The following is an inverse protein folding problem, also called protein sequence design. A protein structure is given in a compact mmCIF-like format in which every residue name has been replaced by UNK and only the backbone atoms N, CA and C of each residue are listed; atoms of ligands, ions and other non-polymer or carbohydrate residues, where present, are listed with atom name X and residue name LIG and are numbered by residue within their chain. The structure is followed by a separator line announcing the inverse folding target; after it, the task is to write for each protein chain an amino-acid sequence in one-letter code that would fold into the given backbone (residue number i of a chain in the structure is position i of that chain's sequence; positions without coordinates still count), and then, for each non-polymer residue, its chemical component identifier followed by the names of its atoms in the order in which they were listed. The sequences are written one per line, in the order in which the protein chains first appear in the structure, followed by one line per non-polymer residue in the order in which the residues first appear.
data_IF_897472926316
#
_entry.id   IF_897472926316
#
_cell.length_a   1.000
_cell.length_b   1.000
_cell.length_c   1.000
_cell.angle_alpha   90.00
_cell.angle_beta   90.00
_cell.angle_gamma   90.00
#
_symmetry.space_group_name_H-M   'P 1'
#
loop_
_entity.id
_entity.type
_entity.pdbx_description
1 polymer ?
#
# COMPACT_ATOMS: atom_id res chain seq x y z
N UNK A 1 13.53 -33.22 43.57
CA UNK A 1 13.85 -34.29 42.92
C UNK A 1 13.28 -33.93 41.35
N UNK A 2 14.55 -33.88 40.60
CA UNK A 2 14.93 -33.60 38.83
C UNK A 2 13.81 -32.67 38.47
N UNK A 3 14.34 -31.07 38.24
CA UNK A 3 15.69 -30.74 37.35
C UNK A 3 16.00 -31.35 35.96
N UNK A 4 16.01 -30.66 35.45
CA UNK A 4 17.33 -30.83 34.12
C UNK A 4 15.82 -31.36 32.63
N UNK A 5 16.17 -31.14 31.63
CA UNK A 5 16.59 -29.82 30.50
C UNK A 5 15.65 -29.20 29.49
N UNK A 6 16.02 -28.04 29.11
CA UNK A 6 17.45 -27.68 28.32
C UNK A 6 17.23 -26.15 27.84
N UNK A 7 17.64 -25.33 29.02
CA UNK A 7 18.34 -24.04 28.81
C UNK A 7 19.64 -24.34 28.36
N UNK A 8 19.49 -24.14 27.02
CA UNK A 8 21.20 -23.43 26.55
C UNK A 8 20.77 -23.31 25.15
N UNK A 9 21.61 -22.02 24.85
CA UNK A 9 21.75 -21.24 23.66
C UNK A 9 20.57 -19.95 23.13
N UNK A 10 20.42 -19.13 22.99
CA UNK A 10 21.65 -17.94 23.46
C UNK A 10 20.97 -16.76 24.31
N UNK A 11 22.00 -16.26 25.62
CA UNK A 11 21.69 -15.37 25.69
C UNK A 11 22.44 -14.36 24.90
N UNK A 12 22.50 -13.34 24.70
CA UNK A 12 22.97 -11.58 24.87
C UNK A 12 22.61 -10.78 25.12
N UNK A 13 23.10 -10.11 26.05
CA UNK A 13 22.60 -8.74 26.47
C UNK A 13 22.33 -7.25 25.74
N UNK A 14 21.86 -6.73 26.27
CA UNK A 14 21.58 -4.93 26.00
C UNK A 14 22.86 -4.61 25.67
N UNK A 15 23.91 -3.92 24.62
CA UNK A 15 24.58 -2.93 24.48
C UNK A 15 24.04 -1.88 22.99
N UNK A 16 24.22 -0.50 23.34
CA UNK A 16 24.03 0.34 22.54
C UNK A 16 24.53 0.35 21.26
N UNK A 17 24.17 1.03 19.80
CA UNK A 17 24.43 1.42 18.89
C UNK A 17 25.65 1.05 18.17
N UNK A 18 25.49 0.44 16.90
CA UNK A 18 26.25 0.62 15.42
C UNK A 18 25.57 0.26 14.71
N UNK A 19 25.28 0.99 13.71
CA UNK A 19 25.05 0.61 12.64
C UNK A 19 25.26 -0.46 11.60
N UNK A 20 24.36 -1.59 11.24
CA UNK A 20 25.20 -2.78 10.44
C UNK A 20 24.47 -3.00 9.25
N UNK A 21 24.83 -3.13 8.26
CA UNK A 21 25.11 -3.35 6.72
C UNK A 21 23.75 -4.08 6.70
N UNK A 22 23.34 -3.87 5.17
CA UNK A 22 22.32 -4.57 4.86
C UNK A 22 22.25 -5.59 4.48
N UNK A 23 21.40 -6.74 5.48
CA UNK A 23 20.62 -8.00 4.94
C UNK A 23 20.35 -8.39 3.82
N UNK A 24 21.26 -8.97 2.52
CA UNK A 24 20.57 -9.79 1.72
C UNK A 24 20.07 -10.75 1.72
N UNK A 25 18.94 -11.20 1.52
CA UNK A 25 18.20 -12.18 1.42
C UNK A 25 18.54 -13.55 0.09
N UNK A 26 19.32 -14.39 0.44
CA UNK A 26 19.68 -15.46 -0.73
C UNK A 26 18.61 -15.97 -1.19
N UNK A 27 18.56 -16.07 -2.60
CA UNK A 27 17.36 -16.75 -3.57
C UNK A 27 17.41 -17.82 -2.90
N UNK A 28 17.77 -18.93 -2.44
CA UNK A 28 17.36 -20.09 -1.66
C UNK A 28 16.28 -19.76 -0.19
N UNK A 29 16.70 -19.07 0.15
CA UNK A 29 15.52 -18.25 1.71
C UNK A 29 14.30 -18.08 0.98
N UNK A 30 14.08 -17.15 -0.09
CA UNK A 30 13.21 -16.86 -0.89
C UNK A 30 12.24 -17.85 -1.18
N UNK A 31 13.32 -18.87 -1.79
CA UNK A 31 12.11 -20.15 -2.22
C UNK A 31 11.99 -20.74 -1.22
N UNK A 32 13.14 -21.33 -0.49
CA UNK A 32 12.41 -22.27 0.62
C UNK A 32 11.36 -21.45 1.44
N UNK A 33 11.00 -20.14 2.16
CA UNK A 33 9.96 -19.89 2.28
C UNK A 33 8.29 -19.66 1.57
N UNK A 34 8.80 -19.61 -0.01
CA UNK A 34 7.70 -19.96 -0.86
C UNK A 34 7.26 -21.40 -1.03
N UNK A 35 8.14 -22.46 -0.94
CA UNK A 35 7.41 -23.53 -0.73
C UNK A 35 7.04 -24.27 0.38
N UNK A 36 7.81 -23.97 1.76
CA UNK A 36 7.38 -24.20 3.12
C UNK A 36 5.72 -22.97 3.45
N UNK A 37 5.49 -21.87 2.97
CA UNK A 37 4.37 -21.60 2.81
C UNK A 37 3.01 -21.97 2.33
N UNK A 38 3.94 -23.18 1.06
CA UNK A 38 2.57 -24.07 0.38
C UNK A 38 2.59 -25.53 0.72
N UNK A 39 3.93 -26.00 1.19
CA UNK A 39 3.91 -27.24 1.84
C UNK A 39 3.10 -27.44 3.40
N UNK A 40 2.34 -26.28 4.01
CA UNK A 40 1.53 -26.02 5.45
C UNK A 40 0.31 -26.18 4.90
N UNK A 41 0.13 -25.66 3.24
CA UNK A 41 -1.02 -26.20 2.63
C UNK A 41 -1.98 -27.48 2.41
N UNK A 42 -1.59 -28.52 2.80
CA UNK A 42 -1.80 -30.01 2.65
C UNK A 42 -3.46 -29.65 2.84
N UNK A 43 -4.57 -29.50 1.17
CA UNK A 43 -6.01 -29.43 1.60
C UNK A 43 -6.61 -30.73 1.46
N UNK A 44 -7.16 -31.18 2.40
CA UNK A 44 -7.71 -32.45 2.14
C UNK A 44 -8.73 -33.00 0.45
N UNK A 45 -8.29 -33.61 0.19
CA UNK A 45 -9.27 -34.07 -0.85
C UNK A 45 -11.08 -33.58 -0.89
N UNK A 46 -11.55 -32.75 -2.37
CA UNK A 46 -13.08 -32.12 -2.28
C UNK A 46 -13.75 -33.33 -2.17
N UNK A 47 -14.04 -33.98 -1.29
CA UNK A 47 -15.74 -34.98 -1.74
C UNK A 47 -16.78 -33.43 -1.92
N UNK A 48 -17.44 -33.25 -2.88
CA UNK A 48 -18.76 -32.19 -3.16
C UNK A 48 -18.47 -31.55 -4.20
N UNK A 49 -17.32 -31.28 -4.63
CA UNK A 49 -17.56 -30.52 -5.53
C UNK A 49 -18.59 -30.56 -7.19
N UNK A 50 -19.26 -31.65 -7.11
CA UNK A 50 -20.07 -31.83 -8.13
C UNK A 50 -21.93 -31.61 -8.01
N UNK A 51 -22.26 -30.67 -6.32
CA UNK A 51 -23.50 -30.55 -6.14
C UNK A 51 -23.92 -28.94 -6.47
N UNK A 52 -22.55 -27.75 -6.95
CA UNK A 52 -22.63 -26.78 -7.31
C UNK A 52 -23.74 -26.38 -8.89
N UNK A 53 -24.17 -26.00 -9.26
CA UNK A 53 -24.90 -26.05 -10.55
C UNK A 53 -24.28 -25.14 -11.69
N UNK A 54 -23.38 -24.38 -11.02
CA UNK A 54 -22.70 -23.58 -12.32
C UNK A 54 -21.61 -23.40 -12.56
N UNK A 55 -20.90 -23.31 -13.16
CA UNK A 55 -19.26 -23.67 -13.76
C UNK A 55 -18.76 -22.03 -13.36
N UNK A 56 -19.21 -20.87 -13.46
CA UNK A 56 -19.01 -19.82 -12.82
C UNK A 56 -18.44 -19.69 -11.15
N UNK A 57 -19.24 -20.47 -10.57
CA UNK A 57 -19.04 -20.72 -9.20
C UNK A 57 -18.03 -21.56 -8.95
N UNK A 58 -18.14 -22.60 -9.52
CA UNK A 58 -16.48 -23.54 -9.31
C UNK A 58 -15.34 -22.29 -9.62
N UNK A 59 -15.48 -21.57 -10.51
CA UNK A 59 -13.90 -21.06 -11.02
C UNK A 59 -13.58 -19.60 -9.94
N UNK A 60 -14.98 -18.89 -9.54
CA UNK A 60 -14.47 -18.03 -8.76
C UNK A 60 -14.88 -18.74 -7.08
N UNK A 61 -14.72 -19.55 -6.32
CA UNK A 61 -14.50 -20.40 -5.51
C UNK A 61 -12.71 -20.67 -5.72
N UNK A 62 -12.25 -21.02 -6.67
CA UNK A 62 -11.06 -21.51 -6.72
C UNK A 62 -9.96 -20.68 -6.67
N UNK A 63 -10.24 -19.29 -7.41
CA UNK A 63 -10.07 -18.12 -7.36
C UNK A 63 -9.90 -17.42 -6.10
N UNK A 64 -10.85 -17.87 -5.27
CA UNK A 64 -10.59 -16.96 -3.71
C UNK A 64 -9.79 -17.63 -2.92
N UNK A 65 -9.06 -18.37 -2.81
CA UNK A 65 -8.06 -19.14 -1.94
C UNK A 65 -6.52 -18.57 -2.53
N UNK A 66 -6.44 -17.83 -3.32
CA UNK A 66 -4.85 -17.28 -3.92
C UNK A 66 -4.87 -15.71 -3.40
N UNK A 67 -4.53 -15.27 -2.90
CA UNK A 67 -3.34 -14.00 -1.77
C UNK A 67 -2.23 -13.89 -1.23
N UNK A 68 -1.59 -13.88 -2.04
CA UNK A 68 0.12 -13.45 -1.53
C UNK A 68 -0.26 -11.97 -1.66
N UNK A 69 0.50 -11.08 -0.83
CA UNK A 69 0.21 -9.95 -1.20
C UNK A 69 1.50 -9.35 -2.14
N UNK A 70 0.55 -8.38 -3.16
CA UNK A 70 1.71 -7.78 -3.83
C UNK A 70 2.90 -7.36 -4.22
N UNK A 71 3.71 -8.34 -4.45
CA UNK A 71 5.59 -8.24 -5.09
C UNK A 71 5.13 -7.93 -6.27
N UNK A 72 4.55 -9.15 -6.82
CA UNK A 72 3.88 -9.65 -8.16
C UNK A 72 3.81 -8.38 -9.38
N UNK A 73 3.32 -7.64 -9.06
CA UNK A 73 3.17 -6.16 -10.04
C UNK A 73 4.08 -5.62 -9.84
N UNK A 74 4.97 -5.54 -9.61
CA UNK A 74 6.25 -4.23 -9.75
C UNK A 74 7.12 -5.01 -10.42
N UNK A 75 7.49 -6.19 -10.45
CA UNK A 75 8.71 -6.92 -11.01
C UNK A 75 7.94 -7.15 -12.65
N UNK A 76 6.93 -7.47 -12.47
CA UNK A 76 6.30 -7.22 -13.93
C UNK A 76 6.43 -6.26 -14.96
N UNK A 77 6.23 -4.94 -14.34
CA UNK A 77 6.42 -3.33 -14.86
C UNK A 77 7.89 -3.23 -15.30
N UNK A 78 8.95 -3.56 -14.78
CA UNK A 78 10.46 -3.53 -14.71
C UNK A 78 11.11 -4.42 -15.68
N UNK A 79 10.62 -5.56 -16.05
CA UNK A 79 10.92 -6.18 -17.06
C UNK A 79 11.19 -5.88 -18.70
N UNK A 80 9.44 -5.07 -18.64
CA UNK A 80 9.14 -4.41 -20.19
C UNK A 80 10.31 -3.46 -20.16
N UNK A 81 11.16 -2.63 -19.76
CA UNK A 81 11.52 -1.23 -19.65
C UNK A 81 12.59 -1.91 -20.64
N UNK A 82 13.30 -3.01 -21.38
CA UNK A 82 14.20 -3.25 -22.27
C UNK A 82 14.40 -3.84 -22.76
N UNK A 83 12.68 -3.99 -22.75
CA UNK A 83 12.00 -4.97 -24.26
C UNK A 83 11.40 -3.91 -25.38
N UNK A 84 11.18 -2.69 -25.58
CA UNK A 84 10.63 -1.85 -26.32
C UNK A 84 11.90 -1.79 -27.71
N UNK A 85 12.89 -2.35 -27.58
CA UNK A 85 13.82 -2.17 -28.66
C UNK A 85 13.57 -3.86 -29.41
N UNK A 86 12.60 -4.84 -28.78
CA UNK A 86 13.03 -6.04 -29.68
C UNK A 86 10.95 -6.49 -29.80
N UNK A 87 11.11 -6.34 -31.10
CA UNK A 87 9.99 -6.91 -31.65
C UNK A 87 9.17 -8.20 -30.70
N UNK A 88 7.96 -8.41 -30.42
CA UNK A 88 7.76 -9.32 -29.47
C UNK A 88 7.27 -10.51 -30.76
N UNK A 89 7.83 -11.92 -30.21
CA UNK A 89 7.95 -12.80 -30.90
C UNK A 89 6.40 -14.06 -31.02
N UNK A 90 5.43 -14.16 -32.50
CA UNK A 90 4.78 -14.48 -32.52
C UNK A 90 4.19 -15.78 -31.41
N UNK A 91 2.98 -16.09 -31.25
CA UNK A 91 2.46 -16.99 -29.97
C UNK A 91 2.76 -18.13 -30.08
N UNK A 92 3.12 -19.40 -29.51
CA UNK A 92 3.25 -20.71 -30.01
C UNK A 92 2.12 -21.17 -30.98
N UNK A 93 0.99 -20.75 -30.77
CA UNK A 93 0.09 -21.66 -32.11
C UNK A 93 -0.12 -20.84 -32.94
N UNK A 94 -0.06 -19.58 -33.21
CA UNK A 94 0.63 -18.95 -34.37
C UNK A 94 1.61 -19.41 -35.28
N UNK A 95 2.58 -19.59 -34.18
CA UNK A 95 4.01 -20.08 -35.37
C UNK A 95 4.01 -21.63 -35.63
N UNK A 96 3.25 -22.48 -34.96
CA UNK A 96 3.19 -23.96 -35.63
C UNK A 96 2.45 -23.78 -37.14
N UNK A 97 1.56 -23.24 -37.08
CA UNK A 97 0.64 -22.51 -38.61
C UNK A 97 1.37 -22.15 -39.30
N UNK A 98 2.68 -21.56 -38.78
CA UNK A 98 3.48 -20.32 -40.00
C UNK A 98 4.54 -21.54 -40.14
N UNK A 99 5.36 -22.10 -39.20
CA UNK A 99 6.37 -22.95 -39.68
C UNK A 99 5.70 -24.38 -40.58
N UNK A 100 4.56 -24.42 -40.75
CA UNK A 100 4.02 -25.20 -41.80
C UNK A 100 4.05 -24.53 -43.34
N UNK A 101 3.93 -22.89 -43.14
CA UNK A 101 3.74 -22.24 -44.34
C UNK A 101 4.95 -21.64 -44.60
N UNK A 102 6.47 -21.64 -43.62
CA UNK A 102 7.88 -20.91 -43.74
C UNK A 102 8.54 -21.49 -43.73
N UNK A 103 9.20 -22.12 -45.09
CA UNK A 103 11.00 -23.16 -44.84
C UNK A 103 12.29 -22.43 -44.46
N UNK A 104 11.62 -21.23 -43.14
CA UNK A 104 13.41 -20.50 -43.24
C UNK A 104 13.32 -20.88 -41.52
N UNK A 105 14.84 -21.21 -41.77
CA UNK A 105 15.14 -22.34 -40.15
C UNK A 105 15.72 -20.85 -39.15
N UNK A 106 15.34 -20.73 -38.13
CA UNK A 106 15.59 -19.58 -37.04
C UNK A 106 16.95 -19.97 -36.99
N UNK A 107 17.67 -18.73 -37.07
CA UNK A 107 19.34 -18.26 -36.66
C UNK A 107 19.52 -18.81 -35.00
N UNK A 108 20.41 -19.45 -34.42
CA UNK A 108 20.40 -19.69 -33.25
C UNK A 108 20.63 -18.36 -31.95
N UNK A 109 20.93 -17.01 -32.64
CA UNK A 109 20.84 -16.06 -32.13
C UNK A 109 19.16 -15.64 -31.66
N UNK A 110 18.68 -16.13 -32.89
CA UNK A 110 17.12 -15.89 -32.69
C UNK A 110 16.22 -16.68 -31.52
N UNK A 111 17.32 -17.95 -32.18
CA UNK A 111 16.49 -18.45 -30.51
C UNK A 111 16.88 -18.45 -29.22
N UNK A 112 18.21 -17.80 -28.80
CA UNK A 112 18.28 -17.29 -28.06
C UNK A 112 17.77 -15.93 -27.00
N UNK A 113 17.79 -14.63 -28.13
CA UNK A 113 17.02 -13.88 -27.51
C UNK A 113 15.21 -14.37 -27.31
N UNK A 114 14.87 -15.38 -27.96
CA UNK A 114 13.22 -15.49 -27.82
C UNK A 114 13.28 -16.59 -26.41
N UNK A 115 14.07 -17.58 -26.19
CA UNK A 115 14.27 -18.16 -24.92
C UNK A 115 14.32 -17.38 -23.58
N UNK A 116 15.47 -16.34 -23.70
CA UNK A 116 15.35 -15.13 -22.63
C UNK A 116 14.23 -14.31 -22.79
N UNK A 117 13.42 -14.33 -23.48
CA UNK A 117 11.93 -13.42 -23.50
C UNK A 117 10.85 -14.28 -23.18
N UNK A 118 11.38 -15.41 -23.54
CA UNK A 118 9.78 -16.31 -23.04
C UNK A 118 10.48 -16.87 -21.60
N UNK A 119 11.71 -16.82 -21.37
CA UNK A 119 11.83 -17.27 -19.82
C UNK A 119 11.40 -16.21 -18.60
N UNK A 120 11.39 -15.01 -19.19
CA UNK A 120 10.83 -13.73 -18.87
C UNK A 120 9.28 -13.28 -18.49
N UNK A 121 9.14 -13.79 -19.76
CA UNK A 121 7.48 -13.29 -19.44
C UNK A 121 6.52 -15.01 -19.13
N UNK A 122 6.59 -15.44 -17.84
CA UNK A 122 6.02 -16.23 -17.34
C UNK A 122 4.87 -15.95 -16.56
N UNK A 123 3.47 -16.89 -16.94
CA UNK A 123 2.13 -17.00 -16.37
C UNK A 123 2.48 -17.04 -14.44
N UNK A 124 3.45 -17.16 -14.08
CA UNK A 124 3.91 -16.88 -12.04
C UNK A 124 5.74 -16.21 -11.72
N UNK A 125 5.37 -16.05 -11.17
CA UNK A 125 6.70 -15.00 -10.58
C UNK A 125 7.49 -15.86 -10.54
N UNK A 126 7.70 -16.73 -9.84
CA UNK A 126 8.62 -18.40 -9.07
C UNK A 126 9.44 -18.85 -10.00
N UNK A 127 8.92 -19.08 -11.48
CA UNK A 127 8.97 -19.12 -12.79
C UNK A 127 9.75 -18.13 -13.29
N UNK A 128 9.36 -16.97 -13.56
CA UNK A 128 10.08 -15.59 -13.91
C UNK A 128 12.01 -15.84 -13.15
N UNK A 129 11.30 -15.59 -11.86
CA UNK A 129 12.84 -15.40 -11.27
C UNK A 129 13.73 -16.82 -11.50
N UNK A 130 13.11 -17.76 -11.48
CA UNK A 130 14.25 -18.77 -11.88
C UNK A 130 14.41 -19.20 -13.02
N UNK A 131 13.76 -18.71 -13.83
CA UNK A 131 14.23 -19.20 -15.77
C UNK A 131 14.93 -18.18 -15.94
N UNK A 132 14.15 -16.98 -15.72
CA UNK A 132 15.69 -15.44 -15.81
C UNK A 132 16.51 -15.45 -15.95
N UNK A 133 16.95 -15.69 -14.37
CA UNK A 133 18.74 -15.74 -13.96
C UNK A 133 19.58 -16.77 -14.83
N UNK A 134 18.37 -18.10 -14.99
CA UNK A 134 19.22 -18.93 -15.49
C UNK A 134 19.37 -18.82 -16.87
N UNK A 135 18.29 -18.45 -17.86
CA UNK A 135 18.36 -18.23 -19.18
C UNK A 135 19.41 -17.09 -19.16
N UNK A 136 19.58 -15.97 -18.55
CA UNK A 136 20.73 -14.86 -19.11
C UNK A 136 22.23 -15.38 -18.38
N UNK A 137 22.54 -16.36 -17.51
CA UNK A 137 23.68 -16.94 -17.94
C UNK A 137 23.98 -17.77 -18.46
N UNK A 138 23.22 -18.84 -19.10
CA UNK A 138 23.33 -20.10 -19.71
C UNK A 138 23.11 -19.63 -21.27
N UNK A 139 22.28 -19.30 -21.80
CA UNK A 139 22.12 -19.04 -22.92
C UNK A 139 22.98 -18.73 -23.79
N UNK A 140 23.90 -17.56 -23.57
CA UNK A 140 24.92 -17.58 -24.26
C UNK A 140 25.82 -18.87 -24.72
N UNK A 141 26.09 -19.63 -23.40
CA UNK A 141 26.89 -20.78 -23.59
C UNK A 141 26.54 -21.68 -24.23
N UNK A 142 25.19 -21.81 -24.34
CA UNK A 142 24.70 -23.14 -24.71
C UNK A 142 24.73 -23.52 -26.56
N UNK A 143 25.21 -25.10 -26.73
CA UNK A 143 24.81 -25.17 -28.26
C UNK A 143 23.41 -25.57 -28.72
N UNK A 144 23.43 -25.20 -29.71
CA UNK A 144 21.83 -25.32 -31.26
C UNK A 144 21.37 -26.18 -30.07
N UNK A 145 21.64 -27.66 -29.75
CA UNK A 145 21.00 -28.92 -29.62
C UNK A 145 20.62 -28.56 -27.85
N UNK A 146 21.53 -28.06 -27.05
CA UNK A 146 20.86 -27.95 -25.76
C UNK A 146 19.95 -26.72 -25.51
N UNK A 147 19.95 -25.30 -26.45
CA UNK A 147 18.87 -24.54 -26.66
C UNK A 147 17.66 -25.56 -27.19
N UNK A 148 17.41 -26.37 -28.12
CA UNK A 148 16.16 -27.45 -28.57
C UNK A 148 15.64 -28.17 -26.99
N UNK A 149 16.65 -28.46 -26.33
CA UNK A 149 16.19 -29.24 -24.94
C UNK A 149 15.41 -28.09 -23.61
N UNK A 150 15.85 -26.61 -24.14
CA UNK A 150 15.78 -25.33 -23.02
C UNK A 150 14.15 -25.50 -23.56
N UNK A 151 14.07 -25.39 -24.97
CA UNK A 151 13.09 -24.94 -25.66
C UNK A 151 11.94 -25.80 -24.76
N UNK A 152 12.15 -27.15 -24.96
CA UNK A 152 11.43 -28.04 -24.48
C UNK A 152 10.99 -28.45 -23.63
N UNK A 153 12.14 -28.07 -22.52
CA UNK A 153 11.64 -27.95 -21.05
C UNK A 153 10.74 -26.70 -20.97
N UNK A 154 10.95 -25.25 -21.52
CA UNK A 154 9.63 -24.33 -21.11
C UNK A 154 8.65 -24.54 -22.13
N UNK A 155 8.83 -25.07 -23.17
CA UNK A 155 7.22 -24.48 -23.87
C UNK A 155 6.49 -25.52 -24.12
N UNK A 156 7.15 -26.81 -23.93
CA UNK A 156 6.00 -27.81 -24.32
C UNK A 156 4.94 -28.42 -23.14
N UNK A 157 5.61 -28.25 -22.02
CA UNK A 157 4.15 -28.31 -20.65
C UNK A 157 2.82 -27.35 -20.92
N UNK A 158 2.17 -28.20 -20.74
CA UNK A 158 0.86 -26.94 -21.06
C UNK A 158 0.53 -26.73 -19.55
N UNK A 159 1.05 -27.08 -18.60
CA UNK A 159 1.04 -26.52 -17.65
C UNK A 159 2.48 -25.99 -16.47
N UNK A 160 2.62 -24.30 -16.52
CA UNK A 160 3.61 -23.82 -15.96
C UNK A 160 4.22 -24.10 -14.40
N UNK A 161 3.57 -25.26 -13.80
CA UNK A 161 3.53 -25.12 -12.25
C UNK A 161 4.51 -25.93 -12.31
N UNK A 162 4.25 -27.42 -13.34
CA UNK A 162 5.09 -28.36 -13.39
C UNK A 162 6.08 -28.49 -13.51
N UNK A 163 7.27 -27.39 -14.30
CA UNK A 163 7.85 -26.87 -14.49
C UNK A 163 8.74 -26.18 -13.20
N UNK A 164 8.45 -25.31 -12.62
CA UNK A 164 8.18 -25.08 -11.11
C UNK A 164 8.73 -26.26 -9.96
N UNK A 165 7.39 -27.18 -10.22
CA UNK A 165 7.89 -28.41 -9.48
C UNK A 165 9.18 -29.45 -9.49
N UNK A 166 9.47 -29.27 -10.93
CA UNK A 166 10.79 -30.07 -11.46
C UNK A 166 11.50 -29.52 -10.86
N UNK A 167 11.67 -28.26 -11.33
CA UNK A 167 13.47 -27.91 -10.97
C UNK A 167 13.52 -27.54 -9.13
N UNK A 168 12.75 -27.08 -8.43
CA UNK A 168 12.19 -27.94 -6.68
C UNK A 168 12.59 -28.93 -6.18
N UNK A 169 12.53 -29.87 -6.80
CA UNK A 169 12.00 -31.44 -6.93
C UNK A 169 11.27 -31.89 -6.09
N UNK A 170 9.75 -31.19 -5.75
CA UNK A 170 8.83 -31.52 -5.23
C UNK A 170 8.09 -31.96 -6.39
N UNK A 171 8.40 -32.34 -7.27
CA UNK A 171 8.00 -33.28 -8.09
C UNK A 171 8.55 -34.22 -9.15
N UNK A 172 8.65 -35.78 -9.66
CA UNK A 172 10.13 -36.11 -10.24
C UNK A 172 9.97 -35.40 -11.66
N UNK A 173 10.69 -35.47 -12.22
CA UNK A 173 11.20 -34.55 -13.51
C UNK A 173 10.84 -35.99 -15.15
N UNK A 174 9.57 -35.52 -15.55
CA UNK A 174 9.36 -36.75 -16.79
C UNK A 174 10.56 -37.15 -17.31
N UNK A 175 10.32 -38.64 -17.35
CA UNK A 175 11.80 -38.80 -18.61
C UNK A 175 12.63 -38.20 -19.62
N UNK A 176 10.79 -37.26 -20.15
CA UNK A 176 11.17 -36.81 -21.91
C UNK A 176 12.14 -35.69 -21.61
N UNK A 177 12.37 -35.00 -20.31
CA UNK A 177 12.92 -33.93 -19.95
C UNK A 177 14.17 -34.31 -19.02
N UNK A 178 14.15 -35.32 -18.84
CA UNK A 178 15.53 -36.15 -18.37
C UNK A 178 16.53 -35.77 -19.18
N UNK A 179 17.34 -34.65 -19.10
CA UNK A 179 18.69 -34.37 -20.10
C UNK A 179 19.55 -33.43 -19.13
N UNK A 180 20.84 -33.14 -19.64
CA UNK A 180 21.70 -32.05 -19.01
C UNK A 180 21.62 -31.05 -18.43
N UNK A 181 20.51 -30.29 -19.36
CA UNK A 181 19.55 -28.82 -19.35
C UNK A 181 18.97 -29.17 -18.25
N UNK A 182 18.23 -29.72 -18.43
CA UNK A 182 17.50 -29.62 -16.80
C UNK A 182 18.33 -30.19 -15.91
N UNK A 183 19.25 -30.83 -15.51
CA UNK A 183 20.02 -31.16 -14.48
C UNK A 183 20.74 -29.91 -13.85
N UNK A 184 21.33 -29.19 -15.24
CA UNK A 184 21.83 -28.31 -14.90
C UNK A 184 20.76 -26.66 -14.12
N UNK A 185 19.36 -26.73 -15.22
CA UNK A 185 18.64 -26.08 -14.23
C UNK A 185 18.25 -26.45 -12.60
N UNK A 186 17.93 -27.63 -12.58
CA UNK A 186 17.70 -28.58 -10.91
C UNK A 186 18.86 -27.67 -9.90
N UNK A 187 20.50 -27.62 -10.71
CA UNK A 187 21.22 -27.44 -9.74
C UNK A 187 21.62 -26.16 -9.62
N UNK A 188 20.77 -25.33 -10.60
CA UNK A 188 21.30 -23.86 -10.36
C UNK A 188 19.92 -23.60 -9.77
N UNK A 189 18.66 -24.38 -9.37
CA UNK A 189 17.49 -23.88 -8.38
C UNK A 189 17.99 -24.23 -7.12
N UNK A 190 18.66 -24.87 -6.99
CA UNK A 190 19.56 -25.79 -5.76
C UNK A 190 20.64 -24.76 -4.88
N UNK A 191 20.99 -23.96 -5.69
CA UNK A 191 21.74 -22.71 -5.21
C UNK A 191 22.49 -23.28 -4.08
N UNK A 192 23.27 -23.96 -3.61
CA UNK A 192 23.88 -24.75 -2.66
C UNK A 192 25.10 -23.52 -2.10
N UNK A 193 25.69 -22.79 -3.25
CA UNK A 193 26.40 -21.76 -2.32
C UNK A 193 25.84 -20.59 -1.93
N UNK A 194 24.76 -20.75 -1.56
CA UNK A 194 24.02 -19.27 -1.49
C UNK A 194 23.98 -18.13 -1.71
N UNK A 195 24.61 -18.11 -3.38
CA UNK A 195 25.02 -16.89 -3.80
C UNK A 195 23.87 -16.10 -4.06
N UNK A 196 23.82 -15.01 -3.98
CA UNK A 196 22.54 -13.68 -4.16
C UNK A 196 22.47 -13.30 -5.72
N UNK A 197 21.75 -14.47 -6.62
CA UNK A 197 22.01 -14.28 -7.80
C UNK A 197 20.60 -13.30 -8.57
N UNK A 198 20.19 -12.16 -7.52
CA UNK A 198 19.43 -11.34 -7.62
C UNK A 198 20.77 -10.19 -8.19
N UNK A 199 21.08 -10.09 -9.31
CA UNK A 199 22.25 -9.54 -9.90
C UNK A 199 21.82 -8.56 -11.03
N UNK A 200 20.96 -7.94 -11.32
CA UNK A 200 20.42 -7.17 -12.18
C UNK A 200 21.15 -5.63 -11.53
N UNK A 201 22.13 -5.23 -12.25
CA UNK A 201 22.57 -3.49 -12.06
C UNK A 201 21.22 -2.61 -12.11
N UNK A 202 20.05 -2.80 -13.42
CA UNK A 202 19.09 -2.78 -13.36
C UNK A 202 18.19 -2.84 -11.95
N UNK A 203 17.96 -3.65 -11.40
CA UNK A 203 17.36 -4.10 -10.29
C UNK A 203 17.73 -3.05 -9.06
N UNK A 204 19.19 -3.19 -9.09
CA UNK A 204 20.06 -2.10 -7.89
C UNK A 204 19.66 -0.96 -8.42
N UNK A 205 19.97 -0.41 -9.49
CA UNK A 205 19.77 0.89 -9.50
C UNK A 205 17.87 1.31 -9.32
N UNK A 206 17.52 0.35 -10.21
CA UNK A 206 15.99 0.57 -9.68
C UNK A 206 15.23 0.12 -8.53
N UNK A 207 16.07 -0.37 -7.53
CA UNK A 207 16.09 -0.60 -6.19
C UNK A 207 16.37 0.91 -5.53
N UNK A 208 17.55 1.18 -5.54
CA UNK A 208 18.23 2.56 -5.22
C UNK A 208 17.21 3.51 -5.54
N UNK A 209 17.12 3.98 -6.93
CA UNK A 209 15.66 5.14 -7.25
C UNK A 209 14.33 4.31 -6.94
N UNK A 210 13.88 3.43 -6.39
CA UNK A 210 13.14 2.41 -5.71
C UNK A 210 12.73 2.95 -4.56
N UNK A 211 14.33 2.58 -3.58
CA UNK A 211 14.51 3.14 -2.34
C UNK A 211 14.10 4.55 -2.52
N UNK A 212 14.81 5.05 -3.21
CA UNK A 212 14.43 6.42 -3.06
C UNK A 212 13.14 7.43 -3.55
N UNK A 213 12.31 6.31 -4.67
CA UNK A 213 11.23 6.52 -4.55
C UNK A 213 9.75 5.98 -3.80
N UNK A 214 10.29 4.81 -3.50
CA UNK A 214 9.56 3.73 -2.14
C UNK A 214 9.51 4.96 -0.54
N UNK A 215 10.23 5.79 -0.76
CA UNK A 215 10.63 6.30 0.66
C UNK A 215 9.77 7.53 0.76
N UNK A 216 8.50 7.65 -0.06
CA UNK A 216 7.81 8.88 0.04
C UNK A 216 6.13 8.54 -0.59
N UNK A 217 5.51 9.03 0.42
CA UNK A 217 4.01 8.70 0.00
C UNK A 217 3.47 9.99 -1.41
N UNK A 218 2.72 9.31 -2.21
CA UNK A 218 2.35 10.61 -2.95
C UNK A 218 1.66 11.37 -2.56
N UNK A 219 1.74 12.64 -2.61
CA UNK A 219 1.37 13.58 -2.12
C UNK A 219 -0.12 14.55 -3.14
N UNK A 220 -0.75 14.67 -3.14
CA UNK A 220 -1.80 15.45 -4.58
C UNK A 220 -1.55 17.17 -3.89
N UNK A 221 -1.82 17.71 -5.62
CA UNK A 221 -2.06 18.80 -5.52
C UNK A 221 -3.46 18.99 -5.42
N UNK A 222 -3.85 20.54 -5.54
CA UNK A 222 -5.11 20.73 -5.24
C UNK A 222 -6.09 19.99 -6.28
N UNK A 223 -5.63 19.94 -7.78
CA UNK A 223 -6.50 19.77 -8.56
C UNK A 223 -6.70 18.26 -8.71
N UNK A 224 -5.75 17.91 -8.20
CA UNK A 224 -5.73 15.90 -8.23
C UNK A 224 -7.01 15.73 -7.21
N UNK A 225 -6.67 15.92 -6.10
CA UNK A 225 -7.72 15.99 -5.00
C UNK A 225 -8.94 16.11 -5.22
N UNK A 226 -9.66 17.20 -5.87
CA UNK A 226 -11.04 17.69 -6.36
C UNK A 226 -11.41 16.35 -7.48
N UNK A 227 -10.32 16.01 -8.38
CA UNK A 227 -10.79 14.86 -9.60
C UNK A 227 -10.64 13.63 -8.69
N UNK A 228 -10.61 13.22 -7.85
CA UNK A 228 -10.27 12.18 -6.67
C UNK A 228 -12.08 11.82 -6.29
N UNK A 229 -12.27 13.12 -5.81
CA UNK A 229 -13.58 13.28 -5.15
C UNK A 229 -14.39 13.44 -6.58
N UNK A 230 -14.10 13.98 -7.46
CA UNK A 230 -15.46 13.80 -8.43
C UNK A 230 -15.71 11.95 -8.95
N UNK A 231 -14.39 11.42 -9.20
CA UNK A 231 -14.49 10.35 -9.05
C UNK A 231 -15.28 9.22 -8.21
N UNK A 232 -14.91 9.36 -7.45
CA UNK A 232 -15.39 8.69 -5.84
C UNK A 232 -17.08 8.74 -5.80
N UNK A 233 -17.28 9.85 -5.70
CA UNK A 233 -19.04 10.19 -5.80
C UNK A 233 -19.32 9.71 -7.26
N UNK A 234 -18.87 9.92 -8.73
CA UNK A 234 -19.31 9.80 -9.87
C UNK A 234 -19.29 8.06 -10.26
N UNK A 235 -18.23 7.85 -10.50
CA UNK A 235 -17.61 6.59 -10.77
C UNK A 235 -18.04 5.44 -9.86
N UNK A 236 -17.60 5.62 -8.93
CA UNK A 236 -17.73 4.34 -7.54
C UNK A 236 -19.24 4.81 -6.50
N UNK A 237 -19.83 6.01 -7.25
CA UNK A 237 -21.10 5.96 -6.77
C UNK A 237 -21.15 6.22 -4.96
N UNK A 238 -20.09 6.56 -4.51
CA UNK A 238 -20.25 6.71 -2.80
C UNK A 238 -20.95 7.90 -2.84
N UNK A 239 -21.90 8.31 -1.67
CA UNK A 239 -22.73 9.38 -0.89
C UNK A 239 -21.38 10.17 -0.39
N UNK A 240 -21.72 11.61 -0.25
CA UNK A 240 -21.13 12.26 0.45
C UNK A 240 -21.05 11.96 1.93
N UNK A 241 -22.51 11.40 2.80
CA UNK A 241 -22.26 11.08 3.68
C UNK A 241 -21.85 9.48 4.17
N UNK A 242 -21.64 8.99 3.07
CA UNK A 242 -20.80 7.57 3.81
C UNK A 242 -19.32 7.83 3.35
N UNK A 243 -18.57 8.80 3.08
CA UNK A 243 -17.20 9.28 2.86
C UNK A 243 -16.81 9.89 4.02
N UNK A 244 -17.94 11.20 4.41
CA UNK A 244 -17.25 11.97 5.90
C UNK A 244 -17.64 10.80 6.58
N UNK A 245 -18.74 10.44 6.83
CA UNK A 245 -18.78 9.03 8.39
C UNK A 245 -17.59 7.95 8.57
N UNK A 246 -16.83 7.61 7.23
CA UNK A 246 -15.69 6.91 7.41
C UNK A 246 -14.00 7.97 7.19
N UNK A 247 -14.60 9.41 6.83
CA UNK A 247 -13.24 10.23 7.71
C UNK A 247 -13.13 11.08 8.66
N UNK A 248 -14.36 10.65 8.96
CA UNK A 248 -14.72 11.60 10.84
C UNK A 248 -14.01 10.24 11.48
N UNK A 249 -14.69 9.23 11.17
CA UNK A 249 -14.32 8.10 12.55
C UNK A 249 -12.48 7.46 11.83
N UNK A 250 -11.74 8.09 11.02
CA UNK A 250 -10.52 7.99 10.69
C UNK A 250 -10.47 9.15 11.53
N UNK A 251 -10.88 10.18 11.63
CA UNK A 251 -10.29 11.37 12.39
C UNK A 251 -10.09 11.02 13.91
N UNK A 252 -11.36 10.88 14.22
CA UNK A 252 -11.47 10.58 15.80
C UNK A 252 -10.48 9.46 16.17
N UNK A 253 -10.24 7.97 15.26
CA UNK A 253 -8.88 7.37 15.82
C UNK A 253 -7.81 8.05 15.51
N UNK A 254 -7.75 8.72 14.73
CA UNK A 254 -6.40 9.50 15.04
C UNK A 254 -5.87 10.34 16.23
N UNK A 255 -6.97 11.09 16.92
CA UNK A 255 -6.58 11.72 17.36
C UNK A 255 -6.58 11.06 18.81
N UNK A 256 -7.22 9.78 19.11
CA UNK A 256 -6.83 8.51 19.94
C UNK A 256 -5.75 8.48 20.23
N UNK A 257 -5.45 7.80 19.14
CA UNK A 257 -4.11 7.38 18.69
C UNK A 257 -2.36 8.34 19.38
N UNK A 258 -3.24 9.65 18.89
CA UNK A 258 -1.83 10.39 19.22
C UNK A 258 -2.52 10.90 20.58
N UNK A 259 -3.73 11.22 21.01
CA UNK A 259 -3.77 11.34 22.62
C UNK A 259 -4.59 10.93 23.31
N UNK A 260 -4.21 9.26 23.66
CA UNK A 260 -4.76 8.48 24.37
C UNK A 260 -5.02 9.02 25.76
N UNK A 261 -6.53 8.60 26.32
CA UNK A 261 -6.85 9.28 27.33
C UNK A 261 -6.58 8.71 28.57
N UNK A 262 -5.66 9.13 30.07
CA UNK A 262 -5.00 8.29 30.93
C UNK A 262 -5.39 7.97 31.40
N UNK A 263 -7.35 7.14 31.35
CA UNK A 263 -7.65 6.23 32.12
C UNK A 263 -7.24 4.03 31.45
N UNK A 264 -6.40 4.32 30.77
CA UNK A 264 -5.84 2.95 29.95
C UNK A 264 -5.03 2.62 30.77
N UNK A 265 -4.24 3.27 31.72
CA UNK A 265 -3.18 2.83 32.91
C UNK A 265 -3.67 3.37 33.89
N UNK A 266 -4.59 3.95 34.38
CA UNK A 266 -4.75 3.74 36.20
C UNK A 266 -6.32 3.61 36.11
N UNK A 267 -7.61 3.32 36.04
CA UNK A 267 -8.51 3.05 35.86
C UNK A 267 -9.55 4.75 36.06
N UNK A 268 -8.89 5.68 35.61
CA UNK A 268 -9.55 6.83 35.97
C UNK A 268 -10.54 7.12 35.05
N UNK A 269 -11.79 7.64 35.16
CA UNK A 269 -12.83 7.54 33.97
C UNK A 269 -12.70 9.29 33.09
N UNK A 270 -11.63 9.68 33.42
CA UNK A 270 -11.57 11.69 32.75
C UNK A 270 -10.89 11.32 31.25
N UNK A 271 -11.55 11.67 30.29
CA UNK A 271 -11.77 11.48 29.16
C UNK A 271 -11.17 12.75 28.42
N UNK A 272 -10.00 12.75 27.89
CA UNK A 272 -9.92 14.37 27.77
C UNK A 272 -10.78 15.25 26.83
N UNK A 273 -10.95 16.62 27.03
CA UNK A 273 -11.97 17.59 26.59
C UNK A 273 -11.36 17.92 25.40
N UNK A 274 -12.42 18.00 24.33
CA UNK A 274 -12.02 17.78 22.73
C UNK A 274 -12.77 18.87 22.54
N UNK A 275 -12.13 20.36 21.66
CA UNK A 275 -12.96 21.38 21.17
C UNK A 275 -12.60 21.41 19.23
N UNK A 276 -14.25 21.26 18.92
CA UNK A 276 -14.23 20.82 17.47
C UNK A 276 -14.14 22.23 16.70
N UNK A 277 -13.25 22.73 15.77
CA UNK A 277 -14.04 24.01 15.12
C UNK A 277 -14.43 23.29 13.82
N UNK A 278 -15.37 23.47 13.52
CA UNK A 278 -16.27 23.06 12.23
C UNK A 278 -16.54 24.24 11.43
N UNK A 279 -15.75 24.22 10.22
CA UNK A 279 -16.23 25.08 8.93
C UNK A 279 -17.29 24.73 8.28
N UNK A 280 -17.96 25.43 7.52
CA UNK A 280 -19.58 25.54 6.48
C UNK A 280 -19.73 24.12 5.77
N UNK A 281 -18.44 23.95 5.53
CA UNK A 281 -18.40 22.63 4.37
C UNK A 281 -18.13 21.08 4.49
N UNK A 282 -17.29 20.41 4.05
CA UNK A 282 -17.21 18.97 3.83
C UNK A 282 -16.09 19.11 5.34
N UNK A 283 -14.93 19.49 5.31
CA UNK A 283 -14.50 19.36 6.11
C UNK A 283 -14.69 19.55 7.98
N UNK A 284 -16.03 20.40 7.84
CA UNK A 284 -16.26 20.85 9.06
C UNK A 284 -17.66 19.33 9.51
N UNK A 285 -18.05 18.82 8.58
CA UNK A 285 -18.71 18.03 8.65
C UNK A 285 -18.14 16.10 8.75
N UNK A 286 -16.85 16.36 8.90
CA UNK A 286 -15.78 15.52 8.80
C UNK A 286 -15.09 15.56 10.67
N UNK A 287 -15.35 16.75 10.44
CA UNK A 287 -15.08 17.12 12.67
C UNK A 287 -15.90 16.61 13.51
N UNK A 288 -17.73 16.69 12.35
CA UNK A 288 -18.43 16.50 13.58
C UNK A 288 -18.94 15.03 14.76
N UNK A 289 -18.24 13.98 13.78
CA UNK A 289 -18.27 12.75 14.88
C UNK A 289 -17.06 12.52 15.73
N UNK A 290 -16.77 12.58 16.89
CA UNK A 290 -15.65 12.52 17.48
C UNK A 290 -16.30 11.93 18.53
N UNK A 291 -15.39 10.63 19.01
CA UNK A 291 -15.62 9.74 20.26
C UNK A 291 -14.90 9.90 21.25
N UNK A 292 -15.42 11.08 21.95
CA UNK A 292 -14.13 11.96 23.26
C UNK A 292 -15.55 12.79 24.51
N UNK A 293 -14.85 13.71 25.45
CA UNK A 293 -15.83 14.59 25.60
C UNK A 293 -15.36 15.63 25.21
N UNK A 294 -16.56 15.22 23.69
CA UNK A 294 -16.37 16.97 22.46
C UNK A 294 -17.18 18.04 22.98
N UNK A 295 -16.97 18.95 22.70
CA UNK A 295 -17.97 20.22 22.21
C UNK A 295 -16.97 20.81 20.98
N UNK A 296 -18.71 21.48 20.00
CA UNK A 296 -18.37 21.99 18.95
C UNK A 296 -18.79 23.56 19.11
N UNK A 297 -17.84 23.67 18.32
CA UNK A 297 -17.29 25.19 17.58
C UNK A 297 -18.17 25.57 15.97
N UNK A 298 -19.42 25.75 15.65
CA UNK A 298 -19.75 25.85 14.21
C UNK A 298 -20.37 27.30 14.13
N UNK A 299 -19.36 28.38 13.89
CA UNK A 299 -20.05 29.35 13.71
C UNK A 299 -20.49 30.04 12.30
N UNK A 300 -20.48 29.10 11.32
CA UNK A 300 -21.25 29.46 9.81
C UNK A 300 -21.92 27.84 9.27
N UNK A 301 -23.12 28.22 9.88
CA UNK A 301 -24.17 26.60 9.81
C UNK A 301 -24.94 26.96 8.61
N UNK A 302 -24.42 25.69 7.53
CA UNK A 302 -24.70 25.79 6.23
C UNK A 302 -25.88 25.04 6.45
N UNK A 303 -27.20 25.72 5.47
CA UNK A 303 -28.91 25.33 5.28
C UNK A 303 -28.87 23.90 4.22
N UNK A 304 -28.10 22.89 4.64
CA UNK A 304 -28.29 21.53 4.03
C UNK A 304 -28.51 20.56 5.07
N UNK A 305 -29.96 19.47 4.20
CA UNK A 305 -30.48 18.20 4.62
C UNK A 305 -28.97 17.14 5.69
N UNK A 306 -27.86 17.49 5.03
CA UNK A 306 -26.64 16.85 5.35
C UNK A 306 -25.83 17.42 6.83
N UNK A 307 -25.57 18.70 6.56
CA UNK A 307 -25.02 19.39 8.27
C UNK A 307 -25.89 19.79 8.98
N UNK A 308 -27.33 20.03 8.73
CA UNK A 308 -28.57 20.13 9.78
C UNK A 308 -28.52 18.53 10.63
N UNK A 309 -28.34 17.68 9.59
CA UNK A 309 -29.00 16.29 10.45
C UNK A 309 -27.63 16.06 11.18
N UNK A 310 -25.71 16.32 10.88
CA UNK A 310 -25.10 16.17 11.85
C UNK A 310 -24.88 16.95 12.68
N UNK A 311 -25.34 18.10 12.98
CA UNK A 311 -25.26 19.29 14.17
C UNK A 311 -26.88 18.37 15.11
N UNK A 312 -27.86 18.20 14.39
CA UNK A 312 -28.98 17.40 14.98
C UNK A 312 -28.18 15.88 16.20
N UNK A 313 -27.34 14.81 15.03
CA UNK A 313 -27.17 13.92 15.48
C UNK A 313 -25.94 14.50 16.94
N UNK A 314 -25.02 15.23 16.69
CA UNK A 314 -24.64 16.06 17.75
C UNK A 314 -25.04 16.21 19.53
N UNK A 315 -26.09 17.11 19.18
CA UNK A 315 -27.32 17.32 20.04
C UNK A 315 -27.60 16.64 20.87
N UNK A 316 -28.17 15.34 19.80
CA UNK A 316 -29.35 14.62 20.60
C UNK A 316 -27.66 13.14 21.14
N UNK A 317 -26.23 13.46 20.84
CA UNK A 317 -25.88 12.66 21.65
C UNK A 317 -25.14 13.71 22.62
N UNK A 318 -25.80 14.64 23.17
CA UNK A 318 -25.30 15.15 24.19
C UNK A 318 -23.79 16.06 24.41
N UNK A 319 -24.07 16.22 23.05
CA UNK A 319 -22.60 17.19 22.61
C UNK A 319 -22.72 18.75 22.78
N UNK A 320 -21.84 19.54 23.71
CA UNK A 320 -21.94 20.56 23.69
C UNK A 320 -22.26 21.41 22.25
N UNK A 321 -22.88 22.45 21.81
CA UNK A 321 -22.27 23.35 21.10
C UNK A 321 -21.95 24.74 21.76
N UNK A 322 -20.81 25.17 21.29
CA UNK A 322 -20.24 26.33 22.05
C UNK A 322 -20.87 27.33 20.82
N UNK A 323 -21.13 28.21 20.89
CA UNK A 323 -21.92 29.50 20.51
C UNK A 323 -20.70 30.99 21.04
N UNK A 324 -20.41 31.12 21.57
CA UNK A 324 -19.12 32.00 22.24
C UNK A 324 -18.14 31.98 21.01
N UNK A 325 -16.91 32.96 20.64
CA UNK A 325 -16.08 32.36 20.03
C UNK A 325 -14.60 32.32 20.96
N UNK A 326 -14.17 30.94 20.75
CA UNK A 326 -12.94 30.66 21.50
C UNK A 326 -11.63 31.26 21.01
N UNK A 327 -11.06 31.96 22.02
CA UNK A 327 -10.14 32.65 22.28
C UNK A 327 -8.70 31.57 22.82
N UNK A 328 -7.57 31.90 22.08
CA UNK A 328 -6.72 30.89 22.40
C UNK A 328 -6.69 30.70 24.02
N UNK A 329 -6.89 31.40 24.78
CA UNK A 329 -6.75 31.52 26.53
C UNK A 329 -8.24 30.50 26.86
N UNK A 330 -8.94 30.56 26.96
CA UNK A 330 -10.17 29.37 26.46
C UNK A 330 -10.03 27.87 26.15
N UNK A 331 -9.67 28.03 24.83
CA UNK A 331 -8.86 27.05 24.21
C UNK A 331 -8.06 26.12 25.52
N UNK A 332 -7.31 26.67 26.38
CA UNK A 332 -5.95 26.19 27.30
C UNK A 332 -6.25 26.01 28.26
N UNK A 333 -7.60 26.78 28.64
CA UNK A 333 -8.33 26.52 29.72
C UNK A 333 -9.55 24.96 29.94
N UNK A 334 -10.34 25.13 29.06
CA UNK A 334 -11.57 24.66 28.84
C UNK A 334 -11.05 23.05 28.20
N UNK A 335 -9.66 23.03 27.35
CA UNK A 335 -9.63 21.92 26.66
C UNK A 335 -8.61 21.21 26.58
N UNK A 336 -7.97 20.12 26.36
CA UNK A 336 -6.80 19.51 26.34
C UNK A 336 -6.36 19.60 25.05
N UNK A 337 -7.51 19.35 23.98
CA UNK A 337 -7.29 19.20 22.63
C UNK A 337 -7.84 20.45 21.13
N UNK A 338 -7.47 20.88 20.76
CA UNK A 338 -9.00 21.47 19.46
C UNK A 338 -8.86 20.61 18.18
N UNK A 339 -9.51 20.32 17.67
CA UNK A 339 -9.54 19.88 16.13
C UNK A 339 -9.92 21.13 15.29
N UNK A 340 -8.90 21.80 14.53
CA UNK A 340 -9.18 22.31 13.28
C UNK A 340 -10.08 21.62 11.95
N UNK A 341 -11.03 21.91 12.23
CA UNK A 341 -12.26 21.32 11.05
C UNK A 341 -12.68 22.35 9.83
N UNK A 342 -11.86 23.52 9.85
CA UNK A 342 -12.59 24.69 9.54
C UNK A 342 -12.55 24.67 7.50
N UNK A 343 -11.56 24.13 7.10
CA UNK A 343 -11.25 24.76 5.99
C UNK A 343 -10.16 23.38 5.42
N UNK A 344 -10.93 22.49 4.26
CA UNK A 344 -10.21 21.49 4.18
C UNK A 344 -9.59 21.56 2.38
N UNK A 345 -9.12 20.97 1.61
CA UNK A 345 -8.48 21.03 0.45
C UNK A 345 -9.03 21.35 -0.95
N UNK A 346 -10.49 22.20 -0.66
CA UNK A 346 -11.44 22.78 -1.55
C UNK A 346 -10.88 24.02 -1.58
N UNK A 347 -10.79 24.65 0.07
CA UNK A 347 -10.70 25.60 0.06
C UNK A 347 -10.08 26.91 -0.92
N UNK A 348 -10.59 27.93 -1.02
CA UNK A 348 -9.73 29.41 -1.55
C UNK A 348 -9.40 30.51 -1.17
N UNK A 349 -8.17 31.03 -0.80
CA UNK A 349 -8.40 32.36 -0.20
C UNK A 349 -9.06 33.06 -0.97
N UNK A 350 -9.71 33.98 -0.40
CA UNK A 350 -9.01 35.12 1.25
C UNK A 350 -10.09 34.07 1.86
N UNK A 351 -9.63 34.06 3.63
CA UNK A 351 -10.58 33.66 4.84
C UNK A 351 -11.48 34.92 5.34
N UNK A 352 -12.90 34.31 5.12
CA UNK A 352 -13.81 35.55 5.32
C UNK A 352 -13.86 35.88 6.82
N UNK A 353 -14.18 37.43 7.07
CA UNK A 353 -13.93 37.77 8.13
C UNK A 353 -14.55 36.78 9.79
N UNK A 354 -16.03 36.22 9.58
CA UNK A 354 -16.05 35.51 10.57
C UNK A 354 -15.34 34.11 11.27
N UNK A 355 -14.23 33.65 10.38
CA UNK A 355 -13.27 32.65 10.78
C UNK A 355 -11.80 33.31 11.17
N UNK A 356 -11.53 35.13 11.00
CA UNK A 356 -10.45 35.17 11.26
C UNK A 356 -10.18 35.11 13.01
N UNK A 357 -11.30 35.82 13.56
CA UNK A 357 -10.80 34.74 15.16
C UNK A 357 -10.63 33.72 15.74
N UNK A 358 -10.91 32.60 15.06
CA UNK A 358 -11.25 31.17 15.60
C UNK A 358 -9.72 30.79 15.26
N UNK A 359 -9.32 31.17 13.93
CA UNK A 359 -8.20 30.84 13.02
C UNK A 359 -6.75 31.84 14.23
N UNK A 360 -7.25 33.22 14.26
CA UNK A 360 -5.83 33.21 15.43
C UNK A 360 -6.01 32.70 16.62
N UNK A 361 -7.19 32.37 17.02
CA UNK A 361 -7.48 31.39 18.28
C UNK A 361 -6.41 30.29 18.10
N UNK A 362 -6.37 29.61 17.12
CA UNK A 362 -5.95 28.39 16.78
C UNK A 362 -4.60 28.44 16.44
N UNK A 363 -3.76 29.61 15.91
CA UNK A 363 -2.53 29.72 15.81
C UNK A 363 -2.06 30.16 16.90
N UNK A 364 -2.61 30.97 18.02
CA UNK A 364 -2.00 31.18 19.15
C UNK A 364 -2.39 30.20 20.33
N UNK A 365 -3.11 28.92 19.70
CA UNK A 365 -3.26 27.43 21.38
C UNK A 365 -1.93 27.49 21.97
N UNK A 366 -2.21 27.26 22.94
CA UNK A 366 -1.18 26.66 23.90
C UNK A 366 -1.33 24.79 23.86
N UNK A 367 -2.02 24.23 23.41
CA UNK A 367 -2.28 23.17 23.93
C UNK A 367 -2.77 22.62 22.00
N UNK A 368 -2.40 20.89 21.65
CA UNK A 368 -2.25 20.49 20.88
C UNK A 368 -3.32 20.96 19.52
N UNK A 369 -3.19 21.40 18.80
CA UNK A 369 -3.75 21.52 17.24
C UNK A 369 -4.02 20.25 16.50
N UNK A 370 -5.33 19.50 16.14
CA UNK A 370 -5.30 18.88 15.10
C UNK A 370 -6.13 19.47 14.15
N UNK A 371 -4.95 19.32 12.45
CA UNK A 371 -5.54 19.93 11.43
C UNK A 371 -6.16 18.68 11.02
N UNK A 372 -7.57 18.83 10.41
CA UNK A 372 -8.45 17.73 9.65
C UNK A 372 -7.91 17.85 7.87
N UNK A 373 -7.31 17.18 7.63
CA UNK A 373 -6.91 16.66 5.87
C UNK A 373 -6.12 17.78 5.31
N UNK A 374 -5.95 19.14 5.81
CA UNK A 374 -4.89 20.60 5.41
C UNK A 374 -5.55 20.57 6.77
N UNK A 375 -3.97 22.01 7.40
CA UNK A 375 -4.24 22.96 8.30
C UNK A 375 -4.98 24.14 7.27
N UNK A 376 -6.31 24.51 8.29
CA UNK A 376 -6.44 26.00 8.08
C UNK A 376 -5.97 26.68 7.40
N UNK A 377 -6.33 27.80 6.28
CA UNK A 377 -5.23 28.51 5.64
C UNK A 377 -4.09 28.41 5.30
N UNK A 378 -3.40 27.18 5.28
CA UNK A 378 -2.42 26.54 4.47
C UNK A 378 -3.23 26.87 2.74
N UNK A 379 -2.01 27.04 1.79
CA UNK A 379 -1.80 27.19 0.62
C UNK A 379 -1.64 25.64 0.51
N UNK A 380 -2.64 25.06 -0.45
CA UNK A 380 -2.83 23.16 -0.26
C UNK A 380 -1.73 22.53 -0.92
N UNK A 381 -0.92 23.17 -1.85
CA UNK A 381 0.51 22.74 -2.44
C UNK A 381 1.70 23.65 -1.83
N UNK A 382 1.57 24.76 -1.55
CA UNK A 382 2.61 26.00 -0.89
C UNK A 382 2.95 25.66 0.43
N UNK A 383 2.09 25.39 1.16
CA UNK A 383 2.08 24.72 2.62
C UNK A 383 1.73 26.54 3.55
N UNK A 384 2.13 27.01 4.74
CA UNK A 384 2.13 27.94 5.37
C UNK A 384 2.06 29.45 4.56
N UNK A 385 1.10 30.27 4.43
CA UNK A 385 1.96 31.48 3.94
C UNK A 385 2.42 32.48 4.79
N UNK A 386 4.15 32.15 4.86
CA UNK A 386 4.83 32.74 5.50
C UNK A 386 4.83 34.29 6.06
N UNK A 387 3.93 35.33 5.74
CA UNK A 387 3.48 36.56 5.67
C UNK A 387 2.55 36.38 7.22
N UNK A 388 1.57 35.73 7.32
CA UNK A 388 0.82 35.67 7.76
C UNK A 388 0.81 34.42 9.38
N UNK A 389 0.48 35.05 10.51
CA UNK A 389 0.31 34.23 10.91
C UNK A 389 -0.49 33.02 11.13
N UNK A 390 0.53 31.86 10.79
CA UNK A 390 0.01 30.34 10.39
C UNK A 390 -0.44 29.35 11.40
N UNK A 391 -1.49 28.21 11.28
CA UNK A 391 -1.60 27.39 12.65
C UNK A 391 -1.17 26.45 12.33
N UNK A 392 -0.21 26.23 13.10
CA UNK A 392 1.29 25.09 13.38
C UNK A 392 0.35 23.79 13.87
N UNK A 393 -0.05 22.91 13.29
CA UNK A 393 -0.84 21.55 13.73
C UNK A 393 0.32 20.67 14.40
N UNK A 394 0.34 20.34 15.62
CA UNK A 394 1.05 19.42 16.37
C UNK A 394 0.36 17.67 15.78
N UNK A 395 -0.99 17.49 15.40
CA UNK A 395 -1.43 16.40 14.41
C UNK A 395 -1.80 16.71 13.10
N UNK A 396 -1.45 16.38 11.96
CA UNK A 396 -2.07 16.41 10.59
C UNK A 396 -2.73 15.02 10.17
N UNK A 397 -4.19 14.76 10.17
CA UNK A 397 -5.06 13.69 9.79
C UNK A 397 -5.12 13.94 8.13
N UNK A 398 -4.21 13.36 7.03
CA UNK A 398 -4.53 13.90 5.86
C UNK A 398 -5.95 12.90 5.37
N UNK A 399 -6.82 13.17 4.56
CA UNK A 399 -8.03 11.99 4.25
C UNK A 399 -7.50 11.81 2.39
N UNK A 400 -8.10 10.57 2.17
CA UNK A 400 -7.85 9.72 0.91
C UNK A 400 -6.15 10.00 0.35
N UNK A 401 -5.20 10.59 0.61
CA UNK A 401 -3.84 11.30 0.38
C UNK A 401 -3.14 12.29 0.80
N UNK A 402 -2.01 12.37 1.58
CA UNK A 402 -1.52 13.66 1.40
C UNK A 402 -1.86 14.65 0.44
N UNK A 403 -2.05 15.80 1.17
CA UNK A 403 -1.54 16.79 -0.30
C UNK A 403 -0.72 17.42 0.01
N UNK A 404 -0.41 18.14 -0.70
CA UNK A 404 1.60 18.42 -1.31
C UNK A 404 1.87 19.83 -0.10
N UNK A 405 1.04 20.69 0.36
CA UNK A 405 1.10 21.34 1.65
C UNK A 405 1.61 20.31 2.74
N UNK A 406 1.21 19.18 2.97
CA UNK A 406 1.89 18.22 3.99
C UNK A 406 3.23 17.97 3.82
N UNK A 407 4.12 18.49 2.93
CA UNK A 407 5.13 18.16 3.14
C UNK A 407 6.06 19.68 3.81
N UNK A 408 5.57 20.29 4.22
CA UNK A 408 5.39 21.48 5.23
C UNK A 408 4.99 21.36 7.03
N UNK A 409 4.52 20.20 6.90
CA UNK A 409 3.79 19.68 8.34
C UNK A 409 4.97 19.24 8.98
N UNK A 410 5.36 20.20 10.24
CA UNK A 410 6.31 19.61 11.15
C UNK A 410 6.04 19.32 12.92
N UNK A 411 4.77 19.24 12.92
CA UNK A 411 4.10 18.61 14.17
C UNK A 411 4.43 17.15 14.21
N UNK A 412 4.23 16.73 15.62
CA UNK A 412 4.72 15.06 15.86
C UNK A 412 4.04 13.69 15.49
N UNK A 413 2.22 14.27 14.94
CA UNK A 413 1.91 13.08 14.57
C UNK A 413 0.89 13.30 13.15
N UNK A 414 1.77 12.79 12.14
CA UNK A 414 1.43 12.46 10.74
C UNK A 414 0.11 11.34 10.20
N UNK A 415 -1.22 11.41 10.30
CA UNK A 415 -1.89 10.06 9.87
C UNK A 415 -2.29 10.04 8.67
N UNK A 416 -2.60 8.98 8.20
CA UNK A 416 -3.36 8.75 6.70
C UNK A 416 -4.55 7.72 6.93
N UNK A 417 -5.93 8.81 6.60
CA UNK A 417 -7.31 7.96 6.76
C UNK A 417 -7.80 8.22 5.39
N UNK A 418 -9.13 7.63 5.74
CA UNK A 418 -9.69 7.74 4.48
C UNK A 418 -9.55 5.88 3.68
N UNK A 419 -9.96 4.94 4.42
CA UNK A 419 -9.36 4.12 3.50
C UNK A 419 -10.63 3.34 3.21
N UNK A 420 -10.77 3.86 1.79
CA UNK A 420 -12.20 3.26 1.03
C UNK A 420 -11.35 4.01 -0.51
N UNK A 421 -10.48 4.42 -0.63
CA UNK A 421 -9.90 4.56 -2.19
C UNK A 421 -9.85 3.10 -2.91
N UNK A 422 -10.39 2.93 -4.07
CA UNK A 422 -10.73 1.64 -5.04
C UNK A 422 -9.61 1.18 -4.87
N UNK A 423 -8.84 0.51 -5.64
CA UNK A 423 -7.48 -0.46 -5.82
C UNK A 423 -7.28 0.04 -7.21
N UNK A 424 -8.56 0.18 -7.99
CA UNK A 424 -7.87 0.75 -10.00
C UNK A 424 -8.08 2.34 -9.56
N UNK A 425 -8.70 3.09 -8.92
CA UNK A 425 -8.29 4.57 -8.72
C UNK A 425 -7.24 5.12 -7.88
N UNK A 426 -6.39 4.31 -7.23
CA UNK A 426 -5.52 4.74 -6.74
C UNK A 426 -4.36 4.18 -7.92
N UNK A 427 -4.58 3.19 -8.85
CA UNK A 427 -3.23 2.95 -9.73
C UNK A 427 -3.54 4.06 -10.56
N UNK A 428 -5.00 4.43 -10.82
CA UNK A 428 -5.34 5.80 -12.49
C UNK A 428 -4.48 6.62 -11.74
N UNK A 429 -4.33 7.26 -10.60
CA UNK A 429 -3.63 8.19 -10.26
C UNK A 429 -2.46 8.23 -9.53
N UNK A 430 -1.47 6.90 -10.05
CA UNK A 430 -0.40 6.37 -9.79
C UNK A 430 -0.20 7.06 -7.69
N UNK A 431 -1.28 6.65 -7.62
CA UNK A 431 -1.35 6.93 -5.63
C UNK A 431 -0.79 5.54 -5.21
N UNK A 432 0.91 6.23 -4.94
CA UNK A 432 1.77 5.36 -3.73
C UNK A 432 1.00 5.63 -2.05
N UNK A 433 0.04 4.50 -1.71
CA UNK A 433 0.06 5.22 -0.35
C UNK A 433 0.15 3.73 0.35
N UNK A 434 0.87 4.10 2.05
CA UNK A 434 1.08 3.22 2.58
C UNK A 434 -0.61 1.79 2.80
N UNK A 435 -0.07 0.57 2.98
CA UNK A 435 -1.01 -0.14 3.65
C UNK A 435 -1.30 -0.55 4.92
N UNK A 436 -2.75 -0.06 5.28
CA UNK A 436 -2.92 0.07 6.32
C UNK A 436 -3.44 -0.89 7.40
N UNK A 437 -2.99 -1.49 8.64
CA UNK A 437 -2.69 -2.47 9.03
C UNK A 437 -4.08 -3.32 9.45
N UNK A 438 -4.06 -4.50 9.10
CA UNK A 438 -5.57 -4.65 10.00
C UNK A 438 -6.60 -4.31 9.47
N UNK A 439 -7.63 -4.27 10.27
CA UNK A 439 -8.71 -3.33 9.78
C UNK A 439 -8.94 -2.06 10.56
N UNK A 440 -7.64 -1.39 10.94
CA UNK A 440 -7.30 -0.16 11.22
C UNK A 440 -7.94 1.26 10.12
N UNK A 441 -8.38 2.45 10.79
CA UNK A 441 -9.00 3.19 9.12
C UNK A 441 -8.11 4.64 9.49
N UNK A 442 -6.88 4.02 9.99
CA UNK A 442 -5.75 5.42 10.01
C UNK A 442 -4.05 4.03 9.89
N UNK A 443 -3.52 5.19 9.68
CA UNK A 443 -1.77 4.53 9.23
C UNK A 443 -0.97 5.76 9.84
N UNK A 444 0.40 6.07 10.08
CA UNK A 444 1.09 6.29 10.81
C UNK A 444 1.88 7.02 9.81
N UNK A 445 2.26 7.89 9.19
CA UNK A 445 3.18 8.50 8.24
C UNK A 445 4.40 8.88 8.98
N UNK A 446 4.34 9.13 10.10
CA UNK A 446 5.96 9.33 10.78
C UNK A 446 6.92 8.40 10.17
N UNK A 447 7.80 9.34 10.11
CA UNK A 447 9.16 8.39 9.41
C UNK A 447 9.84 7.61 10.93
#
# INVERSE_FOLDING_TARGET
AYQSSFNSRLGFAATAAAASPATEFPLQSTINVLVESRRSRVHPEPEGLESLPDKKARLLFASRQRRLPDCAGLLHAFADARLESISPPLPLRKRQQQQQKNSAVESVEQQRQRLLYQSRKRGMLENGLLLSCFADRHLPGMSPAQLDMYDAIINEPSNDWDIFYWLTGAKPLPSRYDNEVAKAMIEFVRNEDRESRIRNALLSAALATSRAAMSSWTHLGQASAVRIDEQLFAEYGFSVEQLMELAGLACAQAVHRAYPPASELDGSTSRPRVLICCGPGNNGGDGARFGYSPSVYYPKRTDKPLYRNLLKQCIGSGIPIVESHPTAATMAADYDIVVDALFGFSFKPPVRPEFEAVMSALSGASVPVVSIDVPSGWDVELGPVLETQSIQPDCLVSLTAPKMCAKHFTGRHHFLGGRFVPPELARSFSLNLPCYPGCEQIVSLNN
#
